data_IF_166928993919
#
_entry.id   IF_166928993919
#
_cell.length_a   1.000
_cell.length_b   1.000
_cell.length_c   1.000
_cell.angle_alpha   90.00
_cell.angle_beta   90.00
_cell.angle_gamma   90.00
#
_symmetry.space_group_name_H-M   'P 1'
#
loop_
_entity.id
_entity.type
_entity.pdbx_description
1 polymer ?
#
# COMPACT_ATOMS: atom_id res chain seq x y z
N UNK A 1 4.48 -13.63 5.35
CA UNK A 1 3.01 -12.91 5.59
C UNK A 1 2.85 -11.11 5.80
N UNK A 2 2.69 -10.00 5.01
CA UNK A 2 2.59 -9.01 5.38
C UNK A 2 1.89 -8.78 6.32
N UNK A 3 2.24 -7.81 7.40
CA UNK A 3 0.65 -6.97 7.98
C UNK A 3 0.64 -5.81 7.90
N UNK A 4 -0.27 -5.17 8.06
CA UNK A 4 -1.20 -4.27 6.60
C UNK A 4 -0.21 -2.67 7.26
N UNK A 5 0.65 -2.77 8.67
CA UNK A 5 1.42 -1.52 8.69
C UNK A 5 3.16 -1.89 7.62
N UNK A 6 3.36 -3.06 7.60
CA UNK A 6 4.51 -4.11 6.18
C UNK A 6 4.19 -3.26 5.20
N UNK A 7 2.79 -3.30 5.29
CA UNK A 7 2.61 -2.83 3.83
C UNK A 7 2.67 -1.51 3.44
N UNK A 8 2.39 -0.65 4.44
CA UNK A 8 2.48 1.00 3.99
C UNK A 8 3.55 1.01 4.65
N UNK A 9 4.38 0.48 4.88
CA UNK A 9 6.26 0.73 4.91
C UNK A 9 6.70 0.54 3.60
N UNK A 10 6.03 -0.56 2.98
CA UNK A 10 6.59 -0.84 1.30
C UNK A 10 6.00 0.22 0.91
N UNK A 11 4.85 0.96 1.31
CA UNK A 11 4.49 1.68 0.20
C UNK A 11 5.18 2.99 0.58
N UNK A 12 5.06 3.37 1.52
CA UNK A 12 6.14 4.54 1.78
C UNK A 12 7.70 4.06 1.10
N UNK A 13 8.58 3.23 1.00
CA UNK A 13 9.56 2.97 0.40
C UNK A 13 9.44 3.40 -1.17
N UNK A 14 8.46 2.73 -1.95
CA UNK A 14 7.98 2.85 -3.19
C UNK A 14 8.16 4.40 -3.44
N UNK A 15 7.41 5.08 -2.93
CA UNK A 15 6.99 6.56 -2.99
C UNK A 15 8.59 7.42 -2.65
N UNK A 16 8.97 6.80 -1.95
CA UNK A 16 10.85 7.29 -1.52
C UNK A 16 11.02 6.98 -3.26
N UNK A 17 11.84 5.70 -3.43
CA UNK A 17 12.60 5.64 -4.90
C UNK A 17 11.77 6.10 -5.95
N UNK A 18 10.64 6.79 -5.95
CA UNK A 18 9.77 7.66 -7.34
C UNK A 18 9.94 8.94 -6.70
N UNK A 19 9.80 9.42 -5.44
CA UNK A 19 10.93 10.81 -5.11
C UNK A 19 9.49 11.28 -4.52
N UNK A 20 8.48 11.45 -5.23
CA UNK A 20 7.07 11.62 -4.24
C UNK A 20 5.83 10.87 -4.78
N UNK A 21 4.80 11.14 -3.59
CA UNK A 21 3.26 10.34 -4.01
C UNK A 21 2.55 10.72 -5.02
N UNK A 22 2.98 11.45 -5.72
CA UNK A 22 2.15 11.94 -6.48
C UNK A 22 2.64 11.59 -7.79
N UNK A 23 3.80 11.68 -7.76
CA UNK A 23 4.96 10.72 -8.80
C UNK A 23 4.33 9.29 -9.12
N UNK A 24 4.41 8.02 -7.98
CA UNK A 24 3.69 7.04 -7.60
C UNK A 24 2.85 6.65 -8.25
N UNK A 25 1.70 7.48 -7.82
CA UNK A 25 0.53 7.67 -8.07
C UNK A 25 -0.01 7.61 -9.35
N UNK A 26 0.47 8.44 -10.02
CA UNK A 26 -0.24 9.08 -11.99
C UNK A 26 0.91 8.08 -12.53
N UNK A 27 1.94 7.40 -12.33
CA UNK A 27 2.11 6.33 -13.01
C UNK A 27 1.43 5.00 -12.88
N UNK A 28 0.15 4.83 -12.09
CA UNK A 28 -0.23 4.21 -12.13
C UNK A 28 -1.96 4.47 -11.81
N UNK A 29 -2.13 5.56 -12.32
CA UNK A 29 -3.51 5.86 -12.99
C UNK A 29 -4.06 6.03 -11.18
N UNK A 30 -3.63 6.38 -10.51
CA UNK A 30 -4.14 6.49 -9.10
C UNK A 30 -4.43 8.01 -8.14
N UNK A 31 -5.01 8.65 -7.57
CA UNK A 31 -5.17 9.78 -6.45
C UNK A 31 -3.78 9.06 -5.65
N UNK A 32 -3.41 10.46 -5.82
CA UNK A 32 -2.18 10.86 -4.48
C UNK A 32 -2.78 10.97 -3.22
N UNK A 33 -4.30 11.62 -3.38
CA UNK A 33 -4.90 11.21 -1.93
C UNK A 33 -5.19 9.90 -1.27
N UNK A 34 -5.28 8.79 -2.47
CA UNK A 34 -5.49 7.72 -1.84
C UNK A 34 -4.42 7.14 -1.26
N UNK A 35 -2.76 7.43 -1.70
CA UNK A 35 -2.00 7.09 -1.34
C UNK A 35 -1.37 7.71 0.26
N UNK A 36 -1.67 8.80 0.37
CA UNK A 36 -1.88 9.76 1.33
C UNK A 36 -3.10 9.28 2.35
N UNK A 37 -4.51 8.55 2.11
CA UNK A 37 -5.40 8.01 2.94
C UNK A 37 -4.75 6.86 3.48
N UNK A 38 -3.96 5.78 2.90
CA UNK A 38 -3.06 4.36 3.10
C UNK A 38 -1.92 4.45 3.79
N UNK A 39 -1.33 5.50 3.38
CA UNK A 39 -0.26 5.70 4.22
C UNK A 39 -0.82 6.22 5.96
N UNK A 40 -1.22 7.39 6.23
CA UNK A 40 -2.08 7.67 7.40
C UNK A 40 -2.88 6.97 7.98
N UNK A 41 -2.98 5.59 7.51
CA UNK A 41 -3.99 4.68 8.59
C UNK A 41 -5.63 4.78 7.79
N UNK A 42 -6.08 5.51 7.30
CA UNK A 42 -7.39 6.68 7.33
C UNK A 42 -7.94 5.01 6.26
N UNK A 43 -7.08 4.64 5.56
CA UNK A 43 -7.39 3.67 4.26
C UNK A 43 -6.50 2.11 4.58
N UNK A 44 -7.50 0.75 4.30
CA UNK A 44 -6.32 -0.07 4.11
C UNK A 44 -5.84 0.04 2.47
N UNK A 45 -4.94 -0.42 2.18
CA UNK A 45 -4.35 -1.05 0.74
C UNK A 45 -5.23 -1.79 0.23
N UNK A 46 -6.03 -1.30 -0.94
CA UNK A 46 -6.76 -1.52 -1.74
C UNK A 46 -6.15 -2.20 -3.01
N UNK A 47 -6.48 -3.15 -3.98
CA UNK A 47 -5.93 -3.92 -4.82
C UNK A 47 -5.04 -3.58 -5.62
N UNK A 48 -5.25 -1.90 -6.28
CA UNK A 48 -4.14 -1.37 -7.26
C UNK A 48 -2.91 -0.88 -6.19
N UNK A 49 -3.11 -0.43 -5.46
CA UNK A 49 -1.70 -0.40 -4.38
C UNK A 49 -0.96 -1.69 -4.72
N UNK A 50 -1.65 -2.71 -3.48
CA UNK A 50 -0.81 -4.29 -3.38
C UNK A 50 -0.84 -4.11 -4.96
N UNK A 51 -1.30 -4.67 -6.12
CA UNK A 51 -0.39 -4.56 -8.07
C UNK A 51 0.96 -3.92 -7.65
N UNK A 52 0.50 -2.67 -7.66
CA UNK A 52 1.45 -1.59 -7.64
C UNK A 52 3.03 -2.01 -7.11
N UNK A 53 2.82 -2.72 -5.51
CA UNK A 53 3.71 -3.23 -4.99
C UNK A 53 4.14 -4.56 -5.25
N UNK A 54 3.79 -5.18 -6.51
CA UNK A 54 3.83 -6.78 -6.84
C UNK A 54 3.73 -7.33 -5.57
N UNK A 55 2.08 -7.05 -4.59
CA UNK A 55 1.74 -7.80 -3.65
C UNK A 55 0.21 -8.06 -3.89
N UNK A 56 -0.19 -9.35 -3.30
CA UNK A 56 -1.77 -9.55 -3.01
C UNK A 56 -2.40 -9.75 -1.70
N UNK A 57 -3.91 -9.17 -1.98
CA UNK A 57 -3.89 -9.77 -0.65
C UNK A 57 -4.50 -11.41 -0.48
N UNK A 58 -3.75 -11.80 0.58
CA UNK A 58 -4.42 -13.46 1.05
C UNK A 58 -4.92 -13.47 2.93
N UNK A 59 -6.14 -13.61 3.04
CA UNK A 59 -7.07 -13.56 4.36
C UNK A 59 -6.01 -15.29 5.13
N UNK A 60 -5.26 -15.18 6.18
CA UNK A 60 -5.32 -16.35 6.73
C UNK A 60 -5.77 -16.18 8.23
N UNK A 61 -6.80 -17.90 9.28
CA UNK A 61 -6.69 -17.59 10.28
C UNK A 61 -6.26 -18.29 10.92
N UNK A 62 -5.88 -17.95 12.51
CA UNK A 62 -5.12 -18.61 13.28
C UNK A 62 -5.91 -19.43 14.30
N UNK A 63 -5.20 -20.50 15.04
CA UNK A 63 -5.65 -20.72 16.11
C UNK A 63 -6.36 -19.98 17.58
N UNK A 64 -7.26 -19.54 17.95
CA UNK A 64 -7.11 -19.04 19.06
C UNK A 64 -7.12 -19.71 20.40
N UNK A 65 -6.11 -20.16 21.00
CA UNK A 65 -5.87 -20.55 22.60
C UNK A 65 -6.32 -19.79 23.88
#
# INVERSE_FOLDING_TARGET
>A
MLTVDEVRLELWKAVETEGTQKAWAENRDLSPQYISDVLNGRREPGPLILAGLGLRRVVTYEVCD
#
